data_IF_220677826629
#
_entry.id   IF_220677826629
#
_cell.length_a   1.000
_cell.length_b   1.000
_cell.length_c   1.000
_cell.angle_alpha   90.00
_cell.angle_beta   90.00
_cell.angle_gamma   90.00
#
_symmetry.space_group_name_H-M   'P 1'
#
loop_
_entity.id
_entity.type
_entity.pdbx_description
1 polymer ?
#
# COMPACT_ATOMS: atom_id res chain seq x y z
N UNK A 1 0.97 14.89 -39.80
CA UNK A 1 0.51 13.79 -38.56
C UNK A 1 0.21 14.47 -37.15
N UNK A 2 -1.12 14.45 -37.72
CA UNK A 2 -2.23 14.59 -36.46
C UNK A 2 -2.29 13.03 -35.53
N UNK A 3 -1.92 13.10 -34.02
CA UNK A 3 -2.33 12.51 -33.50
C UNK A 3 -3.76 12.46 -32.58
N UNK A 4 -4.30 12.50 -33.47
CA UNK A 4 -6.19 12.96 -32.94
C UNK A 4 -6.11 11.81 -32.00
N UNK A 5 -6.01 12.19 -30.77
CA UNK A 5 -6.67 11.63 -29.34
C UNK A 5 -7.97 11.84 -28.96
N UNK A 6 -8.56 10.92 -29.52
CA UNK A 6 -9.93 11.00 -29.14
C UNK A 6 -10.33 10.07 -27.64
N UNK A 7 -8.90 10.41 -26.52
CA UNK A 7 -9.40 10.34 -24.88
C UNK A 7 -10.21 11.36 -24.24
N UNK A 8 -10.87 10.77 -23.60
CA UNK A 8 -11.07 11.74 -23.04
C UNK A 8 -10.47 11.80 -21.71
N UNK A 9 -10.00 13.04 -21.68
CA UNK A 9 -8.96 13.42 -20.30
C UNK A 9 -9.52 13.36 -19.29
N UNK A 10 -9.80 12.22 -18.34
CA UNK A 10 -10.02 12.47 -16.77
C UNK A 10 -8.84 13.14 -15.90
N UNK A 11 -9.77 14.21 -15.87
CA UNK A 11 -9.07 15.01 -14.67
C UNK A 11 -8.77 14.33 -13.52
N UNK A 12 -8.23 13.38 -12.83
CA UNK A 12 -8.12 12.53 -11.51
C UNK A 12 -9.02 14.04 -10.91
N UNK A 13 -8.41 14.39 -10.52
CA UNK A 13 -8.39 15.67 -9.17
C UNK A 13 -9.88 16.17 -9.13
N UNK A 14 -10.89 16.34 -10.58
CA UNK A 14 -12.21 16.75 -10.48
C UNK A 14 -13.14 15.15 -10.34
N UNK A 15 -12.39 14.31 -10.42
CA UNK A 15 -13.56 13.27 -10.69
C UNK A 15 -14.12 12.55 -9.42
N UNK A 16 -15.30 12.38 -9.19
CA UNK A 16 -15.90 12.13 -8.07
C UNK A 16 -15.78 10.79 -7.45
N UNK A 17 -15.20 9.70 -7.91
CA UNK A 17 -15.12 8.53 -7.67
C UNK A 17 -13.57 8.13 -7.31
N UNK A 18 -12.49 9.26 -7.42
CA UNK A 18 -11.29 9.78 -6.75
C UNK A 18 -11.34 10.20 -5.83
N UNK A 19 -12.47 11.21 -5.71
CA UNK A 19 -12.69 11.90 -4.34
C UNK A 19 -12.85 11.05 -3.45
N UNK A 20 -13.80 10.10 -3.77
CA UNK A 20 -14.40 9.06 -2.47
C UNK A 20 -14.09 8.06 -2.43
N UNK A 21 -12.74 7.35 -3.29
CA UNK A 21 -11.49 6.77 -2.72
C UNK A 21 -10.27 7.11 -1.87
N UNK A 22 -10.13 8.82 -2.37
CA UNK A 22 -9.21 9.67 -1.02
C UNK A 22 -9.81 9.86 -0.20
N UNK A 23 -10.66 9.74 0.31
CA UNK A 23 -11.69 10.18 2.00
C UNK A 23 -11.31 8.66 2.40
N UNK A 24 -11.68 7.66 1.58
CA UNK A 24 -11.97 6.09 1.94
C UNK A 24 -10.64 5.81 2.62
N UNK A 25 -9.66 5.83 1.61
CA UNK A 25 -8.07 6.06 2.03
C UNK A 25 -7.74 6.84 3.00
N UNK A 26 -7.88 8.05 3.33
CA UNK A 26 -7.67 8.59 4.75
C UNK A 26 -8.40 8.25 6.10
N UNK A 27 -9.64 7.77 5.85
CA UNK A 27 -10.61 6.82 6.55
C UNK A 27 -9.58 5.52 7.44
N UNK A 28 -9.53 4.71 6.42
CA UNK A 28 -8.27 3.50 6.51
C UNK A 28 -7.25 3.70 7.05
N UNK A 29 -6.67 4.97 6.55
CA UNK A 29 -5.49 5.62 7.40
C UNK A 29 -5.52 5.75 8.92
N UNK A 30 -6.35 6.67 9.28
CA UNK A 30 -6.59 6.98 10.82
C UNK A 30 -7.06 5.91 11.52
N UNK A 31 -8.35 4.63 10.81
CA UNK A 31 -7.85 3.68 11.50
C UNK A 31 -7.46 2.75 12.00
N UNK A 32 -6.10 2.97 11.06
CA UNK A 32 -4.87 2.15 10.90
C UNK A 32 -3.96 2.59 12.04
N UNK A 33 -3.78 4.39 12.10
CA UNK A 33 -3.51 5.28 12.96
C UNK A 33 -3.60 5.08 14.78
N UNK A 34 -4.83 4.02 14.88
CA UNK A 34 -5.29 4.17 16.10
C UNK A 34 -4.95 2.67 16.52
N UNK A 35 -4.17 1.98 15.56
CA UNK A 35 -4.00 -0.02 15.69
C UNK A 35 -2.51 0.21 16.63
N UNK A 36 -2.44 -0.65 17.64
CA UNK A 36 -1.54 -0.75 18.51
C UNK A 36 -0.28 -1.27 17.60
N UNK A 37 -0.24 -1.73 16.39
CA UNK A 37 1.07 -2.27 15.71
C UNK A 37 1.05 -1.19 15.12
N UNK A 38 0.67 -0.22 14.64
CA UNK A 38 0.84 1.07 14.05
C UNK A 38 2.03 2.00 15.02
N UNK A 39 0.82 2.08 16.20
CA UNK A 39 1.71 3.03 16.86
C UNK A 39 3.06 1.82 17.82
N UNK A 40 3.21 1.32 17.60
CA UNK A 40 4.16 0.04 17.86
C UNK A 40 5.80 0.21 16.83
N UNK A 41 5.21 0.29 15.12
CA UNK A 41 5.97 0.83 14.70
C UNK A 41 6.55 2.18 14.90
N UNK A 42 5.68 3.21 14.84
CA UNK A 42 5.97 4.34 14.76
C UNK A 42 6.80 4.96 16.56
N UNK A 43 6.88 3.95 17.46
CA UNK A 43 7.17 4.04 18.28
C UNK A 43 9.02 3.88 18.21
N UNK A 44 9.10 2.48 17.37
CA UNK A 44 10.46 2.20 16.88
C UNK A 44 11.45 2.92 16.04
N UNK A 45 10.33 3.64 15.22
CA UNK A 45 10.69 4.56 14.37
C UNK A 45 11.35 6.21 14.88
N UNK A 46 10.23 6.34 15.76
CA UNK A 46 10.82 7.22 16.59
C UNK A 46 11.97 7.23 17.76
N UNK A 47 12.21 5.86 18.39
CA UNK A 47 13.74 5.83 18.98
C UNK A 47 14.73 5.06 18.05
N UNK A 48 14.96 5.71 16.58
CA UNK A 48 16.27 5.11 15.98
C UNK A 48 16.70 3.51 15.75
N UNK A 49 15.79 2.80 16.49
CA UNK A 49 16.06 1.47 16.06
C UNK A 49 15.78 1.64 14.95
N UNK A 50 16.70 1.42 13.99
CA UNK A 50 16.29 0.94 12.65
C UNK A 50 15.43 -0.46 12.51
N UNK A 51 14.28 -0.30 12.20
CA UNK A 51 13.48 -1.43 11.86
C UNK A 51 14.18 -2.34 11.02
N UNK A 52 14.74 -3.49 11.55
CA UNK A 52 15.65 -4.15 10.30
C UNK A 52 14.30 -5.16 10.19
N UNK A 53 13.81 -5.15 8.82
CA UNK A 53 13.17 -6.04 8.40
C UNK A 53 13.48 -7.44 8.77
N UNK A 54 13.13 -8.28 9.75
CA UNK A 54 13.32 -9.37 10.26
C UNK A 54 13.18 -10.06 9.21
N UNK A 55 14.02 -10.22 8.34
CA UNK A 55 14.44 -11.25 7.04
C UNK A 55 13.72 -12.42 7.82
N UNK A 56 12.86 -12.65 7.78
CA UNK A 56 11.78 -14.03 8.20
C UNK A 56 12.39 -14.81 6.96
N UNK A 57 13.62 -15.75 7.01
CA UNK A 57 13.99 -16.65 6.53
C UNK A 57 12.88 -17.72 6.32
N UNK A 58 12.07 -17.60 5.77
CA UNK A 58 10.93 -18.42 5.67
C UNK A 58 12.30 -19.77 4.39
N UNK A 59 12.20 -20.73 4.91
CA UNK A 59 12.94 -21.60 4.21
C UNK A 59 11.89 -22.23 3.21
N UNK A 60 12.14 -21.75 2.06
CA UNK A 60 11.79 -22.23 0.58
C UNK A 60 11.99 -23.44 0.64
N UNK A 61 10.44 -24.50 0.80
CA UNK A 61 10.68 -25.93 0.48
C UNK A 61 10.37 -26.00 -1.07
N UNK A 62 11.37 -26.14 -2.02
CA UNK A 62 11.18 -26.56 -3.59
C UNK A 62 9.84 -27.72 -3.89
N UNK A 63 8.83 -27.19 -4.31
CA UNK A 63 7.64 -27.59 -4.46
C UNK A 63 8.13 -28.66 -5.87
N UNK A 64 8.71 -29.79 -5.66
CA UNK A 64 9.27 -31.05 -6.51
C UNK A 64 8.14 -31.81 -7.11
N UNK A 65 7.34 -32.14 -6.05
CA UNK A 65 6.60 -33.47 -5.82
C UNK A 65 5.01 -32.95 -5.67
N UNK A 66 4.34 -32.47 -6.64
CA UNK A 66 3.41 -32.35 -6.99
C UNK A 66 2.63 -32.82 -7.98
N UNK A 67 2.38 -34.41 -8.31
CA UNK A 67 2.17 -34.77 -9.48
C UNK A 67 0.47 -34.36 -10.03
N UNK A 68 0.99 -34.19 -11.51
CA UNK A 68 -0.10 -33.60 -12.36
C UNK A 68 -1.86 -34.34 -11.71
#
# INVERSE_FOLDING_TARGET
MANTQEGTVVVLRSHPVWAAAQRRERERSEAMRRHPSYRARQRAAASGSAVIPLIRNFKAYSSGNTPA
#
